data_IF_977528716885
#
_entry.id   IF_977528716885
#
_cell.length_a   1.000
_cell.length_b   1.000
_cell.length_c   1.000
_cell.angle_alpha   90.00
_cell.angle_beta   90.00
_cell.angle_gamma   90.00
#
_symmetry.space_group_name_H-M   'P 1'
#
loop_
_entity.id
_entity.type
_entity.pdbx_description
1 polymer ?
#
# COMPACT_ATOMS: atom_id res chain seq x y z
N UNK A 1 -9.09 -12.60 -0.41
CA UNK A 1 -9.76 -12.15 -1.56
C UNK A 1 -11.34 -11.69 -1.68
N UNK A 2 -12.12 -12.61 -1.38
CA UNK A 2 -13.77 -12.02 -1.02
C UNK A 2 -13.94 -10.86 -0.06
N UNK A 3 -12.87 -11.01 0.83
CA UNK A 3 -13.10 -9.30 1.77
C UNK A 3 -12.87 -8.32 0.64
N UNK A 4 -11.91 -7.92 -0.08
CA UNK A 4 -11.45 -7.04 -0.74
C UNK A 4 -12.37 -7.12 -2.56
N UNK A 5 -13.28 -7.95 -3.01
CA UNK A 5 -14.14 -7.71 -3.87
C UNK A 5 -15.57 -6.92 -3.31
N UNK A 6 -15.75 -6.65 -1.99
CA UNK A 6 -16.11 -5.75 -0.85
C UNK A 6 -15.59 -4.47 -1.36
N UNK A 7 -14.71 -4.46 -1.61
CA UNK A 7 -14.14 -2.91 -1.44
C UNK A 7 -14.47 -2.01 -2.59
N UNK A 8 -14.93 -2.66 -3.69
CA UNK A 8 -16.05 -1.33 -5.15
C UNK A 8 -17.16 -1.36 -4.53
N UNK A 9 -17.92 -2.40 -3.83
CA UNK A 9 -18.81 -1.96 -3.50
C UNK A 9 -18.99 -0.79 -2.03
N UNK A 10 -17.90 -0.92 -1.07
CA UNK A 10 -17.99 0.58 -0.22
C UNK A 10 -17.43 1.84 -1.07
N UNK A 11 -16.54 1.53 -2.20
CA UNK A 11 -16.13 2.47 -2.96
C UNK A 11 -17.52 3.34 -3.38
N UNK A 12 -18.45 2.33 -3.68
CA UNK A 12 -19.82 2.62 -4.54
C UNK A 12 -20.49 3.53 -4.24
N UNK A 13 -20.97 2.97 -2.38
CA UNK A 13 -21.58 3.04 -1.48
C UNK A 13 -20.93 4.81 -0.82
N UNK A 14 -19.97 4.65 -0.66
CA UNK A 14 -19.14 6.24 -0.43
C UNK A 14 -19.28 7.22 -1.45
N UNK A 15 -19.74 7.12 -2.48
CA UNK A 15 -19.40 8.10 -3.71
C UNK A 15 -18.56 8.23 -4.26
N UNK A 16 -17.34 7.11 -4.08
CA UNK A 16 -15.63 8.10 -4.13
C UNK A 16 -15.55 7.00 -5.57
N UNK A 17 -16.29 5.65 -6.09
CA UNK A 17 -15.59 5.06 -7.47
C UNK A 17 -15.33 6.26 -8.43
N UNK A 18 -15.49 7.29 -9.21
CA UNK A 18 -15.99 7.57 -9.96
C UNK A 18 -14.47 8.64 -9.58
N UNK A 19 -13.89 8.73 -8.90
CA UNK A 19 -12.95 9.58 -8.26
C UNK A 19 -11.36 9.48 -8.41
N UNK A 20 -11.19 8.05 -8.99
CA UNK A 20 -9.92 7.48 -8.85
C UNK A 20 -9.47 6.83 -10.47
N UNK A 21 -8.45 6.88 -11.09
CA UNK A 21 -7.89 6.22 -12.15
C UNK A 21 -7.00 4.97 -11.97
N UNK A 22 -6.30 5.40 -10.86
CA UNK A 22 -5.70 3.82 -10.67
C UNK A 22 -5.58 3.88 -9.18
N UNK A 23 -5.34 2.01 -8.62
CA UNK A 23 -5.49 1.53 -7.52
C UNK A 23 -4.15 1.08 -7.17
N UNK A 24 -3.50 1.38 -5.97
CA UNK A 24 -2.04 1.18 -5.73
C UNK A 24 -2.23 0.58 -4.40
N UNK A 25 -1.51 -1.01 -4.65
CA UNK A 25 -1.80 -1.80 -3.36
C UNK A 25 -0.35 -2.53 -3.35
N UNK A 26 -0.01 -2.47 -2.00
CA UNK A 26 1.13 -3.82 -1.57
C UNK A 26 0.93 -5.16 -1.35
N UNK A 27 1.32 -5.83 -2.23
CA UNK A 27 1.12 -7.30 -1.90
C UNK A 27 2.00 -8.08 -1.74
N UNK A 28 2.11 -9.35 -0.94
CA UNK A 28 3.05 -10.39 -0.49
C UNK A 28 2.98 -11.59 -1.56
N UNK A 29 1.62 -12.36 -1.08
CA UNK A 29 1.04 -13.84 -1.69
C UNK A 29 0.01 -13.97 -2.52
N UNK A 30 -0.73 -12.41 -3.40
CA UNK A 30 -1.46 -11.71 -4.14
C UNK A 30 -2.90 -11.93 -4.10
N UNK A 31 -3.22 -12.42 -2.86
CA UNK A 31 -4.85 -12.40 -2.80
C UNK A 31 -5.84 -11.60 -2.31
N UNK A 32 -5.04 -10.13 -1.87
CA UNK A 32 -5.32 -9.12 -1.78
C UNK A 32 -5.52 -8.12 -3.37
N UNK A 33 -4.66 -8.37 -4.19
CA UNK A 33 -4.94 -7.58 -5.79
C UNK A 33 -5.40 -8.53 -6.42
N UNK A 34 -5.71 -10.00 -6.13
CA UNK A 34 -6.79 -10.54 -7.20
C UNK A 34 -8.10 -10.16 -6.74
N UNK A 35 -8.21 -9.89 -5.53
CA UNK A 35 -9.91 -9.43 -4.85
C UNK A 35 -9.83 -8.24 -5.37
N UNK A 36 -8.85 -7.38 -5.11
CA UNK A 36 -8.95 -5.87 -5.78
C UNK A 36 -9.55 -6.38 -7.50
N UNK A 37 -8.59 -7.14 -8.00
CA UNK A 37 -9.33 -7.02 -9.43
C UNK A 37 -10.41 -7.77 -9.90
N UNK A 38 -10.60 -8.73 -9.44
CA UNK A 38 -12.13 -9.12 -9.35
C UNK A 38 -12.94 -8.40 -9.01
N UNK A 39 -12.97 -7.59 -8.11
CA UNK A 39 -14.19 -7.00 -7.64
C UNK A 39 -14.11 -5.64 -8.85
N UNK A 40 -12.88 -5.03 -9.39
CA UNK A 40 -12.69 -4.11 -10.54
C UNK A 40 -13.54 -4.94 -12.29
N UNK A 41 -13.17 -5.96 -12.33
CA UNK A 41 -13.28 -6.65 -13.21
C UNK A 41 -15.40 -6.72 -13.07
N UNK A 42 -15.42 -7.30 -12.18
CA UNK A 42 -16.85 -7.40 -12.22
C UNK A 42 -18.16 -6.08 -11.71
N UNK A 43 -17.49 -5.20 -11.76
CA UNK A 43 -18.54 -3.74 -11.67
C UNK A 43 -18.14 -3.12 -13.11
N UNK A 44 -17.18 -3.86 -14.47
CA UNK A 44 -16.72 -2.53 -15.54
C UNK A 44 -16.28 -1.82 -14.88
N UNK A 45 -15.67 -1.54 -14.20
CA UNK A 45 -14.65 -0.43 -13.73
C UNK A 45 -13.03 -0.22 -14.30
N UNK A 46 -12.88 0.92 -15.00
CA UNK A 46 -11.80 1.32 -16.06
C UNK A 46 -10.75 1.48 -14.49
N UNK A 47 -10.29 1.35 -13.31
CA UNK A 47 -9.50 1.25 -12.65
C UNK A 47 -8.00 0.97 -13.32
N UNK A 48 -6.87 1.52 -13.28
CA UNK A 48 -5.88 0.53 -13.33
C UNK A 48 -5.01 -0.07 -11.88
N UNK A 49 -5.12 -1.38 -11.94
CA UNK A 49 -3.97 -1.52 -10.59
C UNK A 49 -3.30 -1.83 -10.93
N UNK A 50 -2.42 -1.39 -10.13
CA UNK A 50 -0.31 -1.41 -9.58
C UNK A 50 -0.67 -2.41 -8.48
N UNK A 51 -0.13 -3.56 -8.49
CA UNK A 51 0.13 -4.30 -7.40
C UNK A 51 1.58 -4.36 -7.04
N UNK A 52 1.94 -3.51 -5.98
CA UNK A 52 3.75 -3.72 -5.61
C UNK A 52 3.67 -4.62 -4.92
N UNK A 53 4.66 -5.40 -5.47
CA UNK A 53 5.45 -7.01 -4.79
C UNK A 53 6.32 -6.38 -3.52
N UNK A 54 6.02 -6.79 -2.31
CA UNK A 54 7.19 -7.01 -1.18
C UNK A 54 7.84 -7.72 -0.95
N UNK A 55 7.20 -9.14 -1.47
CA UNK A 55 7.91 -10.12 -0.97
C UNK A 55 8.50 -11.21 -2.47
N UNK A 56 7.82 -11.50 -3.50
CA UNK A 56 7.74 -11.92 -4.52
C UNK A 56 7.82 -11.82 -5.61
N UNK A 57 8.33 -12.58 -7.18
CA UNK A 57 8.75 -11.95 -8.07
C UNK A 57 7.19 -11.49 -9.01
N UNK A 58 7.42 -10.88 -10.11
CA UNK A 58 6.13 -11.00 -11.24
C UNK A 58 5.43 -12.41 -11.38
N UNK A 59 6.96 -12.77 -11.84
CA UNK A 59 7.03 -14.47 -12.47
C UNK A 59 5.92 -15.56 -11.27
N UNK A 60 6.21 -15.33 -10.17
CA UNK A 60 5.75 -16.29 -9.00
C UNK A 60 4.17 -16.01 -9.08
N UNK A 61 4.18 -14.47 -8.48
CA UNK A 61 2.97 -13.88 -8.16
C UNK A 61 1.90 -14.38 -9.23
N UNK A 62 2.37 -13.71 -10.63
CA UNK A 62 1.41 -14.20 -11.46
C UNK A 62 0.90 -15.91 -11.24
N UNK A 63 1.76 -16.76 -11.09
CA UNK A 63 1.60 -18.27 -11.52
C UNK A 63 0.41 -18.12 -10.33
N UNK A 64 0.76 -17.78 -9.15
CA UNK A 64 -0.17 -18.03 -7.95
C UNK A 64 -1.51 -17.10 -8.14
N UNK A 65 -1.70 -15.69 -8.55
CA UNK A 65 -2.77 -15.39 -9.05
C UNK A 65 -3.52 -15.88 -9.91
N UNK A 66 -3.28 -16.27 -11.10
CA UNK A 66 -3.92 -17.45 -12.27
C UNK A 66 -4.64 -18.43 -11.59
N UNK A 67 -3.62 -19.13 -10.54
CA UNK A 67 -3.89 -20.03 -9.92
C UNK A 67 -5.65 -19.74 -8.93
N UNK A 68 -5.32 -19.02 -8.37
CA UNK A 68 -6.52 -18.42 -7.59
C UNK A 68 -7.94 -17.69 -8.10
N UNK A 69 -7.61 -17.20 -9.33
CA UNK A 69 -8.55 -16.76 -10.33
C UNK A 69 -9.20 -18.06 -11.13
N UNK A 70 -8.35 -18.61 -11.29
CA UNK A 70 -8.99 -20.69 -11.89
C UNK A 70 -9.78 -21.43 -11.06
N UNK A 71 -9.34 -21.21 -9.48
CA UNK A 71 -10.21 -21.82 -8.69
C UNK A 71 -11.61 -21.42 -8.25
N UNK A 72 -11.82 -20.03 -8.77
CA UNK A 72 -12.99 -19.73 -8.89
C UNK A 72 -13.88 -19.09 -10.40
N UNK A 73 -13.13 -20.30 -10.77
CA UNK A 73 -13.56 -20.70 -12.44
C UNK A 73 -13.30 -18.92 -13.69
N UNK A 74 -12.45 -18.20 -13.15
CA UNK A 74 -12.20 -17.18 -13.90
C UNK A 74 -10.82 -17.16 -14.64
N UNK A 75 -11.42 -17.30 -15.82
CA UNK A 75 -10.24 -17.62 -17.56
C UNK A 75 -9.62 -17.04 -17.52
N UNK A 76 -9.58 -15.31 -16.58
CA UNK A 76 -8.27 -14.33 -16.86
C UNK A 76 -7.25 -14.89 -16.16
N UNK A 77 -6.18 -14.19 -16.66
CA UNK A 77 -4.93 -14.53 -16.52
C UNK A 77 -4.57 -13.05 -15.18
N UNK A 78 -3.86 -13.01 -14.26
CA UNK A 78 -3.62 -11.85 -13.59
C UNK A 78 -2.98 -10.78 -14.62
N UNK A 79 -2.28 -10.79 -15.75
CA UNK A 79 -1.61 -9.95 -16.72
C UNK A 79 -2.74 -8.96 -16.86
N UNK A 80 -3.85 -10.20 -17.38
CA UNK A 80 -4.88 -8.86 -17.90
C UNK A 80 -5.96 -7.99 -17.05
N UNK A 81 -5.50 -8.44 -15.95
CA UNK A 81 -6.66 -7.12 -15.18
C UNK A 81 -5.72 -6.63 -14.08
N UNK A 82 -4.30 -6.66 -13.60
CA UNK A 82 -3.68 -5.74 -12.94
C UNK A 82 -2.22 -5.99 -13.90
N UNK A 83 -1.28 -4.68 -13.21
CA UNK A 83 0.04 -4.53 -13.45
C UNK A 83 0.73 -4.86 -12.01
N UNK A 84 1.61 -6.42 -11.82
CA UNK A 84 2.53 -6.50 -10.71
C UNK A 84 3.58 -5.81 -10.97
N UNK A 85 4.13 -4.92 -9.79
CA UNK A 85 5.72 -4.57 -9.84
C UNK A 85 6.39 -4.92 -8.61
N UNK A 86 7.40 -5.69 -9.47
CA UNK A 86 8.27 -6.35 -8.25
C UNK A 86 9.94 -5.81 -8.07
N UNK A 87 10.10 -4.42 -9.03
CA UNK A 87 11.21 -3.72 -9.15
C UNK A 87 11.69 -3.21 -7.48
N UNK A 88 10.94 -3.24 -6.58
CA UNK A 88 11.03 -2.30 -5.10
C UNK A 88 10.90 -3.48 -4.07
N UNK A 89 11.22 -4.54 -3.77
CA UNK A 89 10.92 -5.98 -3.29
C UNK A 89 12.30 -5.23 -1.79
N UNK A 90 13.04 -4.76 -2.58
CA UNK A 90 14.80 -4.54 -2.09
C UNK A 90 15.09 -5.90 -1.12
N UNK A 91 16.02 -5.53 -0.38
CA UNK A 91 16.43 -6.94 0.16
C UNK A 91 15.65 -8.15 0.41
N UNK A 92 14.36 -8.53 0.53
CA UNK A 92 13.24 -9.47 0.89
C UNK A 92 12.84 -9.13 1.51
N UNK A 93 11.58 -9.85 2.30
CA UNK A 93 10.31 -10.03 3.14
C UNK A 93 11.18 -9.79 4.40
N UNK A 94 10.50 -8.94 4.85
CA UNK A 94 10.58 -8.42 6.65
C UNK A 94 11.88 -7.60 6.42
N UNK A 95 12.98 -7.27 5.68
CA UNK A 95 13.81 -6.45 6.30
C UNK A 95 13.59 -4.41 5.48
N UNK A 96 14.09 -3.94 6.20
CA UNK A 96 13.87 -2.54 5.87
C UNK A 96 15.15 -1.85 5.70
N UNK A 97 15.35 -0.99 4.96
CA UNK A 97 16.60 -0.36 4.44
C UNK A 97 16.63 1.08 4.94
N UNK A 98 17.56 2.12 5.29
CA UNK A 98 17.78 3.19 5.51
C UNK A 98 16.56 3.99 5.18
N UNK A 99 16.67 3.80 3.15
CA UNK A 99 15.88 4.68 2.82
C UNK A 99 14.88 4.25 2.54
N UNK A 100 14.24 3.42 2.89
CA UNK A 100 12.79 3.13 3.34
C UNK A 100 12.34 3.50 4.40
N UNK A 101 13.16 3.89 5.39
CA UNK A 101 12.91 3.93 7.01
C UNK A 101 12.65 5.97 6.42
N UNK A 102 13.15 6.39 6.21
CA UNK A 102 13.55 8.03 5.57
C UNK A 102 12.29 8.71 5.12
N UNK A 103 11.74 7.33 3.95
CA UNK A 103 10.55 7.49 2.85
C UNK A 103 9.53 7.57 3.99
N UNK A 104 9.03 6.44 4.78
CA UNK A 104 8.28 6.24 6.00
C UNK A 104 8.35 7.79 6.65
N UNK A 105 9.21 7.86 7.17
CA UNK A 105 9.46 9.32 8.34
C UNK A 105 9.00 10.66 7.80
N UNK A 106 9.68 10.49 6.13
CA UNK A 106 9.06 11.56 5.57
C UNK A 106 7.61 11.64 5.41
N UNK A 107 6.71 10.75 4.93
CA UNK A 107 5.86 10.74 4.62
C UNK A 107 4.72 11.00 5.66
N UNK A 108 4.77 10.46 6.82
CA UNK A 108 4.18 10.48 7.96
C UNK A 108 4.44 11.50 8.44
N UNK A 109 5.92 12.40 8.23
CA UNK A 109 5.78 14.19 8.87
C UNK A 109 4.75 15.11 8.14
N UNK A 110 4.79 14.74 6.77
CA UNK A 110 4.21 15.33 5.90
C UNK A 110 2.74 15.26 5.60
N UNK A 111 2.32 14.16 6.04
CA UNK A 111 0.87 13.76 5.92
C UNK A 111 -0.24 13.35 7.17
N UNK A 112 0.76 12.92 8.12
CA UNK A 112 0.25 11.98 9.40
C UNK A 112 -0.37 10.76 9.31
N UNK A 113 0.06 10.17 7.95
CA UNK A 113 -0.27 8.84 7.83
C UNK A 113 0.83 7.95 8.38
N UNK A 114 0.53 7.08 9.25
CA UNK A 114 1.91 5.96 9.68
C UNK A 114 1.60 4.91 9.06
N UNK A 115 2.88 4.58 8.34
CA UNK A 115 3.27 3.47 7.47
C UNK A 115 4.03 2.60 7.96
N UNK A 116 4.09 1.16 7.89
CA UNK A 116 4.69 -0.09 8.34
C UNK A 116 5.77 -0.32 7.25
N UNK A 117 6.91 -0.86 7.89
CA UNK A 117 8.15 -1.29 7.07
C UNK A 117 8.50 -2.33 6.49
N UNK A 118 6.87 -2.74 6.46
CA UNK A 118 6.92 -4.53 5.98
C UNK A 118 6.12 -4.53 4.56
N UNK A 119 5.19 -3.54 4.57
CA UNK A 119 4.02 -3.46 3.59
C UNK A 119 3.64 -2.21 3.12
N UNK A 120 3.12 -1.52 3.64
CA UNK A 120 2.75 -0.28 3.43
C UNK A 120 3.65 0.99 2.84
N UNK A 121 5.03 1.53 3.90
CA UNK A 121 5.96 1.58 3.42
C UNK A 121 6.33 1.36 1.99
N UNK A 122 6.65 0.10 2.13
CA UNK A 122 6.95 -0.28 0.89
C UNK A 122 6.48 -0.30 -0.47
N UNK A 123 5.52 -0.47 -0.41
CA UNK A 123 4.16 -0.18 -1.01
C UNK A 123 4.35 1.52 -1.83
N UNK A 124 4.18 2.18 -0.86
CA UNK A 124 4.47 3.66 -0.78
C UNK A 124 5.76 4.15 -1.38
N UNK A 125 6.58 3.75 -1.06
CA UNK A 125 8.47 3.71 -1.63
C UNK A 125 8.15 3.12 -3.53
N UNK A 126 7.46 2.36 -3.65
CA UNK A 126 7.29 1.72 -4.70
C UNK A 126 6.76 2.35 -5.53
N UNK A 127 5.35 3.33 -5.06
CA UNK A 127 4.77 4.19 -5.81
C UNK A 127 5.61 5.43 -6.54
N UNK A 128 5.90 5.58 -5.34
CA UNK A 128 6.93 7.18 -4.99
C UNK A 128 7.77 7.02 -6.73
N UNK A 129 8.81 5.70 -6.43
CA UNK A 129 10.06 5.55 -7.37
C UNK A 129 9.02 5.44 -8.33
N UNK A 130 7.91 4.82 -8.95
CA UNK A 130 7.40 4.81 -10.42
C UNK A 130 6.82 6.07 -10.76
N UNK A 131 6.31 7.25 -9.93
CA UNK A 131 5.99 8.90 -10.29
C UNK A 131 7.16 9.47 -10.43
N UNK A 132 8.33 8.88 -10.09
CA UNK A 132 9.89 9.56 -10.58
C UNK A 132 10.43 9.14 -11.83
N UNK A 133 10.14 7.50 -12.16
CA UNK A 133 10.68 6.90 -13.03
C UNK A 133 9.64 6.64 -14.39
N UNK A 134 8.48 7.14 -13.85
CA UNK A 134 7.73 7.00 -15.63
C UNK A 134 6.55 8.35 -15.02
N UNK A 135 6.75 9.68 -14.78
CA UNK A 135 5.82 10.53 -14.74
C UNK A 135 4.56 10.64 -16.00
N UNK A 136 4.58 10.25 -17.24
CA UNK A 136 3.75 10.46 -17.89
C UNK A 136 2.75 9.09 -17.41
N UNK A 137 3.20 8.15 -16.82
CA UNK A 137 2.07 6.97 -16.79
C UNK A 137 1.01 7.55 -15.75
N UNK A 138 1.51 8.51 -14.63
CA UNK A 138 0.68 9.26 -14.02
C UNK A 138 -0.19 10.40 -14.19
N UNK A 139 0.80 11.03 -14.73
CA UNK A 139 0.23 12.59 -14.96
C UNK A 139 -1.26 12.88 -14.94
N UNK A 140 -1.91 13.62 -14.29
CA UNK A 140 -3.14 14.12 -14.22
C UNK A 140 -4.12 13.07 -13.94
N UNK A 141 -3.40 11.99 -13.17
CA UNK A 141 -4.68 11.38 -12.49
C UNK A 141 -4.60 10.79 -11.21
N UNK A 142 -5.79 10.29 -10.83
CA UNK A 142 -6.12 10.53 -9.26
C UNK A 142 -5.91 8.84 -8.77
N UNK A 143 -4.83 8.90 -7.51
CA UNK A 143 -4.37 7.27 -7.46
C UNK A 143 -5.01 7.44 -5.98
N UNK A 144 -5.38 6.14 -6.08
CA UNK A 144 -6.27 5.61 -4.61
C UNK A 144 -4.94 4.61 -4.01
N UNK A 145 -4.30 5.19 -3.34
CA UNK A 145 -3.46 4.23 -2.08
C UNK A 145 -3.95 3.28 -1.32
N UNK A 146 -4.21 1.95 -1.63
CA UNK A 146 -4.69 0.84 -0.26
C UNK A 146 -4.24 0.80 0.59
N UNK A 147 -4.08 2.18 2.35
CA UNK A 147 -3.29 1.53 2.97
C UNK A 147 -3.77 0.35 4.04
N UNK A 148 -3.15 -0.58 3.55
CA UNK A 148 -3.82 -2.16 4.65
C UNK A 148 -3.23 -2.26 5.82
N UNK A 149 -2.84 -1.50 6.24
CA UNK A 149 -2.56 -1.02 8.44
C UNK A 149 -1.40 -1.42 8.36
N UNK A 150 -0.65 -2.20 9.30
CA UNK A 150 0.73 -2.74 9.57
C UNK A 150 1.20 -1.99 10.64
N UNK A 151 0.61 -0.84 10.95
CA UNK A 151 1.15 0.06 12.05
C UNK A 151 1.92 -0.53 13.46
N UNK A 152 1.78 -1.42 14.00
CA UNK A 152 2.39 -2.89 14.69
C UNK A 152 3.87 -2.89 14.07
N UNK A 153 4.10 -3.10 13.18
CA UNK A 153 5.68 -3.15 12.43
C UNK A 153 6.41 -1.90 12.37
N UNK A 154 5.65 -0.98 13.35
CA UNK A 154 6.42 0.53 14.06
C UNK A 154 7.38 0.04 15.55
N UNK A 155 6.82 -0.83 15.95
CA UNK A 155 7.26 -1.07 17.52
C UNK A 155 8.91 -2.22 17.53
N UNK A 156 9.02 -2.59 16.44
CA UNK A 156 10.12 -3.40 16.62
C UNK A 156 11.62 -3.12 16.80
N UNK A 157 11.30 -1.79 16.69
CA UNK A 157 13.01 -1.04 17.00
C UNK A 157 13.60 -0.83 15.87
N UNK A 158 13.39 -0.58 14.86
CA UNK A 158 14.03 -0.17 13.32
C UNK A 158 13.86 1.49 13.53
N UNK A 159 12.81 1.48 13.52
CA UNK A 159 12.66 3.10 13.39
C UNK A 159 13.58 4.23 13.86
N UNK A 160 14.66 3.46 15.13
CA UNK A 160 15.34 4.05 15.63
C UNK A 160 16.47 4.42 15.32
N UNK A 161 16.88 4.25 14.04
CA UNK A 161 17.33 3.97 13.30
C UNK A 161 17.80 5.45 12.10
N UNK A 162 16.82 5.39 12.09
CA UNK A 162 16.56 6.94 11.42
C UNK A 162 15.95 8.07 12.33
N UNK A 163 15.72 7.88 13.11
CA UNK A 163 14.81 8.60 14.29
C UNK A 163 15.82 9.50 15.48
N UNK A 164 16.50 8.68 15.29
CA UNK A 164 17.83 8.83 16.76
C UNK A 164 19.18 9.69 16.29
N UNK A 165 18.98 10.23 14.93
CA UNK A 165 20.45 10.66 13.95
C UNK A 165 20.72 12.02 15.06
N UNK A 166 21.81 12.26 15.26
CA UNK A 166 22.87 13.64 16.10
C UNK A 166 22.28 14.20 15.21
N UNK A 167 21.44 15.82 15.19
CA UNK A 167 21.36 16.76 14.26
C UNK A 167 19.93 16.93 12.68
N UNK A 168 19.09 15.85 13.53
CA UNK A 168 17.40 15.95 12.85
C UNK A 168 17.27 16.72 14.61
N UNK A 169 16.09 17.65 14.13
CA UNK A 169 15.73 18.29 15.15
C UNK A 169 14.83 17.53 16.32
N UNK A 170 15.08 17.77 17.69
CA UNK A 170 14.12 17.02 18.46
C UNK A 170 12.95 17.14 18.08
N UNK A 171 12.12 16.26 17.81
CA UNK A 171 10.82 15.97 17.49
C UNK A 171 10.38 15.98 18.88
N UNK A 172 9.56 17.49 19.36
CA UNK A 172 8.83 17.60 20.81
C UNK A 172 7.84 16.68 20.34
N UNK A 173 7.89 15.43 21.69
CA UNK A 173 6.19 15.34 21.78
C UNK A 173 5.71 16.15 22.49
N UNK A 174 4.72 17.20 21.80
CA UNK A 174 4.00 17.76 22.17
C UNK A 174 3.08 16.89 23.27
N UNK A 175 3.05 16.81 24.37
CA UNK A 175 2.20 16.00 25.42
C UNK A 175 1.17 16.57 24.95
N UNK A 176 -0.01 15.93 25.40
CA UNK A 176 -1.41 15.98 25.01
C UNK A 176 -1.68 16.90 25.55
N UNK A 177 -2.47 18.18 25.55
CA UNK A 177 -2.39 19.36 26.55
C UNK A 177 -3.52 18.69 27.59
N UNK A 178 -2.98 18.51 29.11
CA UNK A 178 -3.95 18.04 30.38
C UNK A 178 -5.11 18.75 29.90
N UNK A 179 -6.26 18.38 29.45
CA UNK A 179 -7.45 18.46 29.62
C UNK A 179 -7.91 18.06 30.64
N UNK A 180 -7.83 18.54 32.10
CA UNK A 180 -8.64 18.19 33.43
C UNK A 180 -9.91 18.16 32.47
N UNK A 181 -9.99 16.58 32.69
CA UNK A 181 -11.34 15.84 32.03
C UNK A 181 -12.05 15.56 33.61
N UNK A 182 -12.75 16.05 34.51
CA UNK A 182 -13.22 15.57 35.42
C UNK A 182 -13.83 14.36 35.09
N UNK A 183 -13.26 13.03 36.01
CA UNK A 183 -13.98 12.01 35.85
C UNK A 183 -15.05 12.18 36.45
N UNK A 184 -16.36 11.65 35.52
CA UNK A 184 -17.97 11.62 36.02
C UNK A 184 -17.50 10.55 36.82
N UNK A 185 -17.82 10.82 38.01
CA UNK A 185 -18.28 9.70 39.42
C UNK A 185 -19.99 9.93 39.48
#
# INVERSE_FOLDING_TARGET
>A
MFAFISLFQELIEQGLFDNFDDIVVSIATGCTAAGIAVGNYLTGSKLRIHAVSIALSKEELTKRIDQMLSDIGLTLGANDIMDIIDDYIGEGYGTATEGLLETITNVSANTGILLDPYYTGKGTQGLLEELKKTPSRFQGKRILFIHTGGIFGLFNGEMDRVMNLPGNHAYYINEWPEKDIPLVQ
#
